data_IF_341505406884
#
_entry.id   IF_341505406884
#
_cell.length_a   1.000
_cell.length_b   1.000
_cell.length_c   1.000
_cell.angle_alpha   90.00
_cell.angle_beta   90.00
_cell.angle_gamma   90.00
#
_symmetry.space_group_name_H-M   'P 1'
#
loop_
_entity.id
_entity.type
_entity.pdbx_description
1 polymer ?
#
# COMPACT_ATOMS: atom_id res chain seq x y z
N UNK A 1 17.90 5.50 7.43
CA UNK A 1 18.89 4.55 6.90
C UNK A 1 19.60 4.93 5.34
N UNK A 2 21.30 4.48 5.53
CA UNK A 2 21.67 4.83 4.10
C UNK A 2 20.63 3.44 3.00
N UNK A 3 20.56 3.73 1.93
CA UNK A 3 20.19 2.97 0.92
C UNK A 3 21.06 1.68 0.45
N UNK A 4 21.09 0.85 0.97
CA UNK A 4 21.71 -0.34 -0.18
C UNK A 4 21.16 -0.34 -1.29
N UNK A 5 21.56 0.37 -1.73
CA UNK A 5 21.80 0.57 -3.71
C UNK A 5 22.69 -0.13 -3.90
N UNK A 6 23.04 -0.97 -5.11
CA UNK A 6 24.13 -1.84 -5.96
C UNK A 6 24.01 -1.54 -7.30
N UNK A 7 24.87 -1.88 -7.65
CA UNK A 7 25.20 -2.01 -9.31
C UNK A 7 24.11 -2.59 -10.11
N UNK A 8 24.09 -3.40 -9.87
CA UNK A 8 22.88 -4.02 -10.16
C UNK A 8 21.84 -3.78 -10.03
N UNK A 9 21.01 -2.61 -8.99
CA UNK A 9 20.05 -1.86 -9.30
C UNK A 9 19.99 -0.66 -10.07
N UNK A 10 21.26 -0.19 -9.82
CA UNK A 10 21.54 0.92 -11.09
C UNK A 10 21.42 0.62 -12.92
N UNK A 11 22.27 -0.69 -13.05
CA UNK A 11 21.61 -1.29 -14.39
C UNK A 11 20.06 -1.41 -14.72
N UNK A 12 19.28 -2.13 -13.80
CA UNK A 12 18.58 -2.01 -14.46
C UNK A 12 17.21 -0.95 -14.56
N UNK A 13 17.61 0.12 -13.58
CA UNK A 13 17.22 1.47 -13.67
C UNK A 13 17.52 1.99 -15.14
N UNK A 14 18.72 2.36 -15.69
CA UNK A 14 19.20 2.83 -16.70
C UNK A 14 18.58 1.91 -17.89
N UNK A 15 18.47 0.71 -18.00
CA UNK A 15 18.54 -0.30 -18.94
C UNK A 15 16.99 -0.23 -19.22
N UNK A 16 16.37 -0.62 -18.32
CA UNK A 16 14.38 -1.18 -18.16
C UNK A 16 13.91 0.35 -17.31
N UNK A 17 13.80 0.57 -16.81
CA UNK A 17 12.72 1.45 -15.63
C UNK A 17 13.14 2.81 -15.99
N UNK A 18 14.05 3.79 -16.47
CA UNK A 18 14.12 4.84 -16.45
C UNK A 18 13.07 5.70 -17.57
N UNK A 19 13.30 4.41 -18.54
CA UNK A 19 12.02 5.76 -20.19
C UNK A 19 10.78 5.21 -19.27
N UNK A 20 10.25 4.00 -18.59
CA UNK A 20 9.17 3.49 -18.01
C UNK A 20 8.48 4.28 -16.97
N UNK A 21 8.91 4.62 -15.65
CA UNK A 21 8.73 5.36 -14.74
C UNK A 21 8.76 6.83 -15.05
N UNK A 22 7.60 7.69 -15.02
CA UNK A 22 7.38 9.02 -15.33
C UNK A 22 8.17 10.09 -14.42
N UNK A 23 8.19 11.26 -15.40
CA UNK A 23 9.12 11.84 -14.39
C UNK A 23 8.54 12.48 -12.93
N UNK A 24 7.51 12.33 -12.61
CA UNK A 24 6.79 12.09 -11.03
C UNK A 24 5.64 11.51 -11.02
N UNK A 25 6.36 11.38 -9.66
CA UNK A 25 5.28 10.35 -8.90
C UNK A 25 4.54 10.29 -7.81
N UNK A 26 3.68 9.52 -7.64
CA UNK A 26 2.61 9.80 -6.08
C UNK A 26 2.93 8.42 -5.69
N UNK A 27 3.44 8.06 -4.41
CA UNK A 27 3.52 6.55 -3.91
C UNK A 27 2.16 6.69 -2.74
N UNK A 28 1.36 5.63 -3.25
CA UNK A 28 -0.08 5.44 -2.58
C UNK A 28 0.34 4.86 -1.44
N UNK A 29 1.14 4.11 -1.23
CA UNK A 29 1.55 3.47 -0.16
C UNK A 29 2.82 3.27 0.61
N UNK A 30 2.90 3.80 1.63
CA UNK A 30 3.84 3.73 2.47
C UNK A 30 4.00 4.11 4.10
N UNK A 31 4.72 3.63 4.32
CA UNK A 31 4.47 3.93 6.14
C UNK A 31 5.50 4.65 7.08
N UNK A 32 5.67 5.32 7.87
CA UNK A 32 6.67 5.67 8.76
C UNK A 32 6.74 5.00 10.14
N UNK A 33 7.52 5.27 10.57
CA UNK A 33 7.96 4.00 11.84
C UNK A 33 8.71 5.21 13.47
N UNK A 34 8.46 4.87 14.46
CA UNK A 34 9.09 5.30 15.61
C UNK A 34 8.47 4.71 17.00
N UNK A 35 9.79 4.38 17.78
CA UNK A 35 9.69 3.36 18.41
C UNK A 35 9.96 3.90 19.73
N UNK A 36 9.41 5.58 19.56
CA UNK A 36 9.04 6.27 20.84
C UNK A 36 7.71 6.31 20.74
N UNK A 37 6.48 5.78 19.86
CA UNK A 37 5.02 6.30 20.10
C UNK A 37 4.83 4.79 19.86
N UNK A 38 5.28 4.00 20.59
CA UNK A 38 5.20 2.56 21.56
C UNK A 38 4.87 3.05 22.89
N UNK A 39 3.57 2.44 23.44
CA UNK A 39 3.18 2.17 24.59
C UNK A 39 4.58 1.82 25.82
N UNK A 40 4.29 2.36 26.95
CA UNK A 40 5.41 1.86 28.00
C UNK A 40 5.32 0.41 27.78
N UNK A 41 6.82 -0.26 27.54
CA UNK A 41 6.31 -1.78 27.89
C UNK A 41 6.02 -2.74 26.38
N UNK A 42 5.38 -1.81 25.50
CA UNK A 42 5.17 -2.65 24.29
C UNK A 42 6.55 -2.87 23.68
N UNK A 43 6.72 -4.08 22.63
CA UNK A 43 8.04 -4.92 21.58
C UNK A 43 7.98 -3.27 20.93
N UNK A 44 9.12 -2.77 20.44
CA UNK A 44 9.60 -1.87 19.44
C UNK A 44 9.12 -2.73 18.13
N UNK A 45 8.95 -1.84 17.04
CA UNK A 45 8.74 -2.24 15.92
C UNK A 45 9.93 -2.85 15.01
N UNK A 46 9.79 -4.12 14.47
CA UNK A 46 10.98 -4.78 14.05
C UNK A 46 11.63 -3.98 12.32
N UNK A 47 10.80 -3.27 12.44
CA UNK A 47 11.05 -2.00 10.82
C UNK A 47 11.98 -1.03 11.55
N UNK A 48 12.80 -0.51 10.60
CA UNK A 48 13.89 0.61 10.61
C UNK A 48 13.04 1.66 10.64
N UNK A 49 13.18 2.49 11.83
CA UNK A 49 12.53 3.75 12.00
C UNK A 49 12.76 4.44 10.92
N UNK A 50 11.87 5.81 10.30
CA UNK A 50 11.80 6.53 9.27
C UNK A 50 10.78 7.36 9.37
N UNK A 51 11.28 8.52 8.91
CA UNK A 51 10.43 10.21 8.92
C UNK A 51 10.18 10.41 7.15
N UNK A 52 9.70 11.55 6.97
CA UNK A 52 9.19 11.96 5.61
C UNK A 52 10.87 12.51 4.77
N UNK A 53 11.47 12.68 5.80
CA UNK A 53 13.20 13.20 4.90
C UNK A 53 13.90 11.48 4.84
N UNK A 54 14.04 10.21 5.61
CA UNK A 54 14.17 9.08 5.42
C UNK A 54 13.29 8.88 3.78
N UNK A 55 12.30 8.90 3.77
CA UNK A 55 11.17 8.24 2.97
C UNK A 55 11.48 9.06 1.36
N UNK A 56 12.57 10.75 1.98
CA UNK A 56 12.39 11.22 0.08
C UNK A 56 13.62 10.73 -0.52
N UNK A 57 14.76 10.37 1.15
CA UNK A 57 15.94 10.39 0.36
C UNK A 57 16.03 8.85 -0.35
N UNK A 58 15.11 7.84 0.21
CA UNK A 58 14.24 6.60 -0.24
C UNK A 58 14.27 6.69 -1.74
N UNK A 59 13.10 7.78 -1.59
CA UNK A 59 12.65 7.56 -3.30
C UNK A 59 13.96 8.74 -4.40
N UNK A 60 14.23 9.27 -3.49
CA UNK A 60 15.44 10.06 -4.74
C UNK A 60 16.42 9.16 -4.81
N UNK A 61 17.03 7.64 -4.24
CA UNK A 61 17.43 6.64 -4.54
C UNK A 61 17.35 6.06 -5.40
N UNK A 62 15.49 5.08 -5.21
CA UNK A 62 14.66 5.18 -6.50
C UNK A 62 14.56 5.23 -7.51
N UNK A 63 14.10 6.18 -7.44
CA UNK A 63 13.60 7.21 -8.71
C UNK A 63 14.93 8.63 -9.12
N UNK A 64 16.09 8.14 -9.42
CA UNK A 64 16.74 9.45 -9.27
C UNK A 64 16.29 10.75 -10.69
N UNK A 65 16.48 11.84 -9.88
CA UNK A 65 15.56 12.89 -10.82
C UNK A 65 14.18 13.41 -10.82
N UNK A 66 13.55 12.64 -9.99
CA UNK A 66 11.97 12.36 -10.17
C UNK A 66 11.39 12.91 -8.95
N UNK A 67 10.49 13.80 -8.86
CA UNK A 67 10.03 14.23 -7.53
C UNK A 67 9.10 13.14 -7.36
N UNK A 68 8.53 13.12 -6.24
CA UNK A 68 7.79 11.96 -5.59
C UNK A 68 7.33 12.56 -3.98
N UNK A 69 5.65 12.19 -4.04
CA UNK A 69 4.80 12.60 -2.86
C UNK A 69 4.07 11.55 -2.29
N UNK A 70 3.61 11.72 -1.46
CA UNK A 70 3.19 10.17 -0.52
C UNK A 70 1.57 9.98 -0.27
N UNK A 71 0.78 9.19 -0.33
CA UNK A 71 0.02 8.87 0.77
C UNK A 71 0.27 8.30 1.83
N UNK A 72 0.92 8.80 2.81
CA UNK A 72 1.61 7.88 4.20
C UNK A 72 0.37 7.70 5.27
N UNK A 73 0.68 6.13 5.76
CA UNK A 73 -0.58 5.52 6.41
C UNK A 73 0.08 5.54 7.63
N UNK A 74 -0.83 5.42 8.89
CA UNK A 74 -0.63 4.81 9.87
C UNK A 74 0.05 3.67 10.24
N UNK A 75 1.02 3.25 11.00
CA UNK A 75 1.50 2.28 11.08
C UNK A 75 1.02 0.81 11.86
N UNK A 76 0.80 -0.05 10.83
CA UNK A 76 0.13 -0.91 11.76
C UNK A 76 1.02 -2.10 12.59
N UNK A 77 1.20 -1.57 13.76
CA UNK A 77 1.99 -2.24 14.60
C UNK A 77 0.99 -2.50 16.21
N UNK A 78 1.06 -3.37 16.89
CA UNK A 78 0.33 -3.53 18.41
C UNK A 78 1.18 -2.85 19.20
N UNK A 79 0.72 -2.42 19.95
CA UNK A 79 1.24 -1.76 21.29
C UNK A 79 1.82 0.31 21.01
N UNK A 80 1.24 0.36 19.86
CA UNK A 80 0.76 1.70 19.36
C UNK A 80 0.48 2.67 20.10
N UNK A 81 0.78 3.56 20.48
CA UNK A 81 -0.07 4.95 21.10
C UNK A 81 -0.15 5.50 19.84
N UNK A 82 -1.69 5.20 19.84
CA UNK A 82 -2.30 5.50 18.43
C UNK A 82 -2.55 7.09 18.65
N UNK A 83 -2.65 8.02 19.95
CA UNK A 83 -2.94 9.53 19.53
C UNK A 83 -1.52 9.88 19.16
N UNK A 84 -0.22 9.20 20.29
CA UNK A 84 1.07 9.82 19.94
C UNK A 84 1.74 9.35 18.21
N UNK A 85 0.92 8.90 17.96
CA UNK A 85 1.43 8.13 16.29
C UNK A 85 0.94 9.11 15.63
N UNK A 86 -0.35 9.29 16.04
CA UNK A 86 -1.27 10.18 14.51
C UNK A 86 -0.87 11.85 14.28
N UNK A 87 -0.35 12.20 15.79
CA UNK A 87 0.77 13.42 16.19
C UNK A 87 1.68 13.81 15.54
N UNK A 88 2.31 12.44 16.04
CA UNK A 88 3.37 12.77 14.66
C UNK A 88 3.49 12.66 13.09
N UNK A 89 2.70 11.68 12.87
CA UNK A 89 2.57 11.75 11.62
C UNK A 89 1.90 12.62 11.12
N UNK A 90 1.23 13.40 11.76
CA UNK A 90 0.45 14.89 11.10
C UNK A 90 1.32 16.02 11.04
N UNK A 91 2.52 16.19 12.22
CA UNK A 91 3.70 16.85 11.92
C UNK A 91 4.69 16.65 10.55
N UNK A 92 4.42 15.40 10.18
CA UNK A 92 5.28 14.70 8.89
C UNK A 92 4.72 15.27 7.83
N UNK A 93 3.81 14.45 7.80
CA UNK A 93 2.68 15.24 6.35
C UNK A 93 2.78 16.58 6.12
N UNK A 94 2.63 17.32 7.44
CA UNK A 94 2.73 19.06 6.92
C UNK A 94 3.68 19.53 6.30
N UNK A 95 5.27 18.57 6.22
CA UNK A 95 6.12 18.96 5.39
C UNK A 95 6.68 18.59 4.54
N UNK A 96 5.20 18.38 3.87
CA UNK A 96 4.93 18.43 2.31
C UNK A 96 3.47 18.22 1.37
N UNK A 97 3.15 19.70 1.13
CA UNK A 97 1.92 19.59 0.79
C UNK A 97 1.34 18.98 -0.47
N UNK A 98 2.13 18.34 -0.89
CA UNK A 98 2.46 17.13 -1.88
C UNK A 98 1.78 15.86 -1.07
N UNK A 99 1.99 15.86 -0.18
CA UNK A 99 1.64 14.91 0.81
C UNK A 99 0.27 14.78 1.56
N UNK A 100 -0.16 13.31 1.36
CA UNK A 100 -1.81 12.99 2.12
C UNK A 100 -1.00 11.77 3.29
N UNK A 101 -2.04 11.96 4.37
CA UNK A 101 -1.84 10.79 5.51
C UNK A 101 -3.43 10.20 5.83
N UNK A 102 -3.42 8.61 5.94
CA UNK A 102 -4.59 8.29 6.23
C UNK A 102 -4.03 7.64 7.70
N UNK A 103 -4.76 8.22 8.34
CA UNK A 103 -4.57 8.36 10.21
C UNK A 103 -4.81 6.25 10.52
N UNK A 104 -4.02 6.32 11.65
CA UNK A 104 -3.84 4.63 12.30
C UNK A 104 -5.40 4.63 13.20
N UNK A 105 -6.06 3.86 12.97
CA UNK A 105 -7.45 3.87 13.68
C UNK A 105 -7.10 2.58 14.13
N UNK A 106 -7.82 2.12 15.82
CA UNK A 106 -8.09 0.17 16.04
C UNK A 106 -9.53 0.70 16.57
N UNK A 107 -9.85 -0.77 17.11
CA UNK A 107 -10.97 -0.78 17.43
C UNK A 107 -11.63 -0.47 18.45
N UNK A 108 -10.53 0.36 19.41
CA UNK A 108 -10.36 0.85 20.82
C UNK A 108 -10.72 2.46 20.42
N UNK A 109 -10.13 3.09 18.96
CA UNK A 109 -10.22 4.39 19.23
C UNK A 109 -11.73 4.87 19.28
N UNK A 110 -12.29 6.16 19.69
CA UNK A 110 -13.34 6.81 19.99
C UNK A 110 -13.44 7.32 18.70
N UNK A 111 -14.74 7.40 18.32
CA UNK A 111 -15.31 8.30 16.95
C UNK A 111 -15.11 9.68 16.96
N UNK A 112 -14.99 10.23 18.22
CA UNK A 112 -15.22 11.98 18.64
C UNK A 112 -13.70 12.44 18.39
N UNK A 113 -12.92 11.38 18.82
CA UNK A 113 -11.26 11.27 18.63
C UNK A 113 -10.82 11.60 17.55
N UNK A 114 -11.25 10.10 16.58
CA UNK A 114 -10.75 10.21 15.76
C UNK A 114 -11.18 11.46 14.50
N UNK A 115 -12.78 11.86 14.54
CA UNK A 115 -13.31 13.63 14.33
C UNK A 115 -12.09 14.11 14.16
N UNK A 116 -11.59 14.35 15.73
CA UNK A 116 -10.80 15.69 15.90
C UNK A 116 -9.60 15.45 15.17
N UNK A 117 -9.15 14.40 15.54
CA UNK A 117 -7.84 14.43 14.15
C UNK A 117 -7.42 14.64 13.04
N UNK A 118 -8.96 14.09 12.49
CA UNK A 118 -9.48 14.51 10.97
C UNK A 118 -9.43 15.89 10.56
N UNK A 119 -10.36 16.77 11.62
CA UNK A 119 -10.02 18.12 11.12
C UNK A 119 -9.11 18.72 11.57
N UNK A 120 -8.42 18.57 12.71
CA UNK A 120 -7.07 19.32 13.29
C UNK A 120 -6.25 19.37 12.15
N UNK A 121 -5.71 17.85 11.75
CA UNK A 121 -4.41 17.17 11.10
C UNK A 121 -4.21 17.36 9.99
N UNK A 122 -5.62 17.37 8.91
CA UNK A 122 -5.73 17.42 7.33
C UNK A 122 -5.42 15.91 7.15
N UNK A 123 -5.78 15.18 8.36
CA UNK A 123 -6.08 13.79 7.40
C UNK A 123 -7.23 13.28 6.60
N UNK A 124 -7.13 12.45 5.36
CA UNK A 124 -7.92 12.38 4.42
C UNK A 124 -8.27 11.05 4.70
N UNK A 125 -8.58 10.44 5.69
CA UNK A 125 -8.91 8.76 5.75
C UNK A 125 -8.21 8.49 6.84
N UNK A 126 -8.80 6.84 7.00
CA UNK A 126 -8.32 6.02 8.15
C UNK A 126 -7.61 4.75 7.29
N UNK A 127 -6.58 4.35 8.42
CA UNK A 127 -5.64 2.76 8.11
C UNK A 127 -6.35 2.42 9.29
N UNK A 128 -7.06 1.53 9.45
CA UNK A 128 -7.22 0.21 10.19
C UNK A 128 -5.94 -0.91 9.23
N UNK A 129 -5.95 -1.65 10.38
CA UNK A 129 -5.23 -2.66 10.46
C UNK A 129 -5.64 -4.44 11.24
N UNK A 130 -5.78 -5.29 10.44
CA UNK A 130 -6.27 -6.92 10.99
C UNK A 130 -5.34 -7.26 12.16
N UNK A 131 -4.39 -7.07 12.67
CA UNK A 131 -3.66 -7.10 13.78
C UNK A 131 -4.60 -6.23 15.34
N UNK A 132 -4.69 -5.65 14.81
CA UNK A 132 -6.08 -4.73 15.80
C UNK A 132 -7.66 -5.59 15.89
N UNK A 133 -7.70 -6.64 15.18
CA UNK A 133 -8.98 -7.23 15.44
C UNK A 133 -9.50 -7.72 16.84
N UNK A 134 -10.72 -6.60 17.10
CA UNK A 134 -11.18 -7.36 18.40
C UNK A 134 -11.82 -8.70 18.47
N UNK A 135 -11.26 -9.53 17.98
CA UNK A 135 -11.67 -11.09 18.10
C UNK A 135 -10.15 -11.57 18.31
N UNK A 136 -9.40 -11.03 18.27
CA UNK A 136 -7.69 -11.68 18.38
C UNK A 136 -7.33 -12.43 17.27
N UNK A 137 -8.58 -12.88 16.43
CA UNK A 137 -8.09 -13.58 15.06
C UNK A 137 -8.15 -13.07 13.96
N UNK A 138 -6.66 -12.11 13.85
CA UNK A 138 -5.77 -11.65 12.83
C UNK A 138 -6.39 -12.30 11.38
N UNK A 139 -5.93 -13.63 11.29
CA UNK A 139 -6.42 -14.80 10.39
C UNK A 139 -7.30 -14.67 9.17
N UNK A 140 -8.40 -14.66 10.24
CA UNK A 140 -9.64 -15.06 9.40
C UNK A 140 -10.84 -13.85 10.36
N UNK A 141 -10.41 -13.07 10.64
CA UNK A 141 -11.44 -11.54 10.84
C UNK A 141 -11.79 -11.14 9.80
N UNK A 142 -13.69 -10.39 9.93
CA UNK A 142 -14.13 -9.59 9.08
C UNK A 142 -13.61 -8.15 8.83
N UNK A 143 -13.97 -7.20 7.93
CA UNK A 143 -13.55 -6.15 8.19
C UNK A 143 -14.12 -5.13 9.05
N UNK A 144 -14.99 -5.42 9.68
CA UNK A 144 -16.25 -4.38 10.94
C UNK A 144 -15.43 -4.79 11.96
N UNK A 145 -14.34 -6.08 12.21
CA UNK A 145 -13.75 -6.61 13.13
C UNK A 145 -12.92 -5.99 13.86
N UNK A 146 -12.42 -5.34 12.89
CA UNK A 146 -10.76 -4.49 13.03
C UNK A 146 -11.12 -2.66 12.24
N UNK A 147 -12.27 -2.81 11.50
CA UNK A 147 -13.04 -1.10 11.67
C UNK A 147 -14.50 -1.43 11.85
N UNK A 148 -14.31 -1.16 13.11
CA UNK A 148 -15.95 -0.84 13.79
C UNK A 148 -16.84 0.01 12.65
N UNK A 149 -18.75 -0.61 12.91
CA UNK A 149 -19.22 0.15 12.11
C UNK A 149 -19.43 1.12 12.42
N UNK A 150 -19.11 2.20 13.57
CA UNK A 150 -19.22 3.51 14.41
C UNK A 150 -17.87 4.46 13.41
N UNK A 151 -17.30 3.62 13.31
CA UNK A 151 -15.97 4.12 12.49
C UNK A 151 -16.17 4.36 11.20
N UNK A 152 -16.95 2.95 10.02
CA UNK A 152 -17.39 3.35 9.29
C UNK A 152 -18.63 4.36 8.87
N UNK A 153 -19.54 4.46 9.56
CA UNK A 153 -20.48 5.78 9.55
C UNK A 153 -19.84 7.17 9.88
N UNK A 154 -18.76 7.19 10.57
CA UNK A 154 -18.29 8.34 10.59
C UNK A 154 -17.93 8.38 9.45
N UNK A 155 -16.42 7.87 8.77
CA UNK A 155 -16.01 7.55 7.52
C UNK A 155 -17.32 7.71 6.22
N UNK A 156 -18.33 7.32 6.37
CA UNK A 156 -19.06 7.54 5.40
C UNK A 156 -19.58 8.92 5.59
N UNK A 157 -19.81 9.58 6.70
CA UNK A 157 -20.24 10.56 6.84
C UNK A 157 -19.11 12.11 6.41
N UNK A 158 -18.07 11.39 6.69
CA UNK A 158 -17.07 12.45 6.06
C UNK A 158 -16.34 12.41 4.66
N UNK A 159 -16.82 11.19 3.91
CA UNK A 159 -16.56 11.10 2.62
C UNK A 159 -15.19 10.58 2.85
N UNK A 160 -14.31 9.82 3.65
CA UNK A 160 -12.87 9.65 3.99
C UNK A 160 -12.57 8.65 2.81
N UNK A 161 -11.00 8.62 3.00
CA UNK A 161 -10.74 7.59 2.57
C UNK A 161 -10.40 5.88 3.17
N UNK A 162 -10.29 5.31 3.29
CA UNK A 162 -9.82 3.26 3.51
C UNK A 162 -9.28 3.03 3.02
N UNK A 163 -7.68 2.93 3.67
CA UNK A 163 -6.67 2.11 3.18
C UNK A 163 -7.13 0.42 3.96
N UNK A 164 -7.22 -0.15 3.04
CA UNK A 164 -7.56 -1.75 3.08
C UNK A 164 -6.96 -3.07 2.63
N UNK A 165 -6.13 -3.19 4.42
CA UNK A 165 -5.34 -4.42 4.14
C UNK A 165 -6.48 -5.86 4.65
N UNK A 166 -6.84 -6.59 3.37
CA UNK A 166 -8.03 -7.41 3.64
C UNK A 166 -7.23 -8.43 4.58
N UNK A 167 -7.97 -9.16 5.45
CA UNK A 167 -7.74 -9.74 5.89
C UNK A 167 -8.14 -11.13 5.52
N UNK A 168 -8.30 -12.84 6.11
CA UNK A 168 -8.70 -14.20 5.59
C UNK A 168 -8.01 -14.52 4.00
N UNK A 169 -7.26 -15.75 4.56
CA UNK A 169 -5.62 -16.25 3.42
C UNK A 169 -5.76 -15.59 1.77
N UNK A 170 -7.38 -16.04 1.56
CA UNK A 170 -7.56 -15.53 -0.07
C UNK A 170 -8.24 -14.20 -0.28
N UNK A 171 -7.46 -13.37 0.53
CA UNK A 171 -7.49 -11.46 0.13
C UNK A 171 -9.11 -11.48 -0.01
N UNK A 172 -9.09 -11.10 -1.61
CA UNK A 172 -10.18 -10.41 -2.22
C UNK A 172 -11.10 -11.17 -2.94
N UNK A 173 -10.64 -12.89 -2.83
CA UNK A 173 -11.45 -13.67 -3.49
C UNK A 173 -12.15 -14.38 -2.30
N UNK A 174 -12.02 -14.01 -1.13
CA UNK A 174 -12.98 -14.50 0.16
C UNK A 174 -13.98 -13.81 0.17
N UNK A 175 -15.06 -15.34 -0.13
CA UNK A 175 -16.59 -14.23 -0.23
C UNK A 175 -17.43 -13.68 1.03
N UNK A 176 -16.48 -13.61 2.19
CA UNK A 176 -17.03 -12.55 3.57
C UNK A 176 -15.99 -11.47 3.03
N UNK A 177 -15.15 -11.24 2.77
CA UNK A 177 -14.51 -9.99 2.18
C UNK A 177 -14.94 -9.21 1.30
N UNK A 178 -15.80 -10.12 0.24
CA UNK A 178 -16.68 -9.65 -1.19
C UNK A 178 -18.05 -8.66 -0.61
N UNK A 179 -18.31 -10.14 0.20
CA UNK A 179 -20.13 -9.41 0.96
C UNK A 179 -19.90 -8.17 1.90
N UNK A 180 -18.83 -8.26 2.42
CA UNK A 180 -18.55 -7.11 3.28
C UNK A 180 -18.31 -6.00 2.16
N UNK A 181 -16.99 -5.78 1.29
CA UNK A 181 -17.28 -4.78 0.65
C UNK A 181 -18.34 -4.38 -0.64
N UNK A 182 -19.09 -5.07 -0.92
CA UNK A 182 -20.35 -5.37 -1.46
C UNK A 182 -21.74 -4.73 -0.90
N UNK A 183 -21.46 -5.13 0.32
CA UNK A 183 -22.89 -4.68 1.45
C UNK A 183 -22.32 -2.79 1.94
N UNK A 184 -20.78 -2.75 2.02
CA UNK A 184 -20.58 -1.75 2.20
C UNK A 184 -20.55 -0.58 1.27
N UNK A 185 -19.65 -0.52 0.08
CA UNK A 185 -19.93 0.08 -1.06
C UNK A 185 -21.73 0.44 -1.54
N UNK A 186 -22.30 -0.40 -1.07
CA UNK A 186 -23.68 -0.31 -2.52
C UNK A 186 -24.99 0.29 -1.48
N UNK A 187 -24.79 -0.40 0.02
CA UNK A 187 -25.91 0.00 0.62
C UNK A 187 -25.53 0.93 2.10
N UNK A 188 -24.37 0.37 2.58
CA UNK A 188 -24.40 0.82 3.86
C UNK A 188 -23.18 2.22 4.30
N UNK A 189 -22.53 2.33 3.54
CA UNK A 189 -21.50 3.07 3.60
C UNK A 189 -20.84 3.62 2.30
N UNK A 190 -21.84 4.10 1.02
CA UNK A 190 -21.42 4.23 0.03
C UNK A 190 -20.52 5.53 -0.63
N UNK A 191 -20.37 6.66 0.76
CA UNK A 191 -19.14 7.67 0.75
C UNK A 191 -18.01 7.39 0.95
N UNK A 192 -17.53 6.25 1.52
CA UNK A 192 -16.25 5.57 2.06
C UNK A 192 -15.45 5.40 0.91
N UNK A 193 -14.26 5.83 0.42
CA UNK A 193 -13.56 5.58 -0.65
C UNK A 193 -12.44 4.97 -0.27
N UNK A 194 -12.92 3.52 -0.64
CA UNK A 194 -11.74 2.10 -0.38
C UNK A 194 -10.42 1.81 -1.06
N UNK A 195 -9.61 1.91 -0.96
CA UNK A 195 -8.14 1.88 -1.57
C UNK A 195 -7.62 0.11 -1.17
N UNK A 196 -7.91 -0.50 -1.71
CA UNK A 196 -7.65 -2.41 -1.55
C UNK A 196 -6.17 -2.39 -1.57
N UNK A 197 -4.98 -2.36 -0.48
CA UNK A 197 -4.15 -2.25 -0.47
C UNK A 197 -3.30 -3.65 -1.43
N UNK A 198 -2.39 -3.59 -1.79
CA UNK A 198 -1.32 -4.60 -2.55
C UNK A 198 -2.27 -5.20 -3.59
N UNK A 199 -2.95 -4.89 -4.59
CA UNK A 199 -3.63 -5.15 -5.58
C UNK A 199 -4.72 -6.02 -5.17
N UNK A 200 -5.72 -5.65 -3.95
CA UNK A 200 -6.72 -6.10 -2.95
C UNK A 200 -6.23 -7.16 -2.30
N UNK A 201 -5.12 -7.12 -2.15
CA UNK A 201 -3.76 -8.46 -1.36
C UNK A 201 -4.15 -9.57 -2.04
N UNK A 202 -3.38 -9.39 -3.20
CA UNK A 202 -3.23 -10.29 -4.79
C UNK A 202 -1.99 -10.57 -5.08
N UNK A 203 -0.50 -11.17 -3.70
CA UNK A 203 0.32 -11.56 -3.69
C UNK A 203 0.50 -12.56 -4.81
N UNK A 204 -0.91 -13.57 -5.16
CA UNK A 204 -0.60 -15.08 -5.95
C UNK A 204 -1.70 -14.03 -7.12
N UNK A 205 -1.47 -15.28 -8.42
CA UNK A 205 -2.80 -14.87 -9.44
C UNK A 205 -4.43 -15.11 -8.97
N UNK A 206 -4.19 -16.07 -7.59
CA UNK A 206 -5.79 -17.09 -7.71
C UNK A 206 -6.56 -15.79 -6.74
N UNK A 207 -6.22 -14.70 -6.05
CA UNK A 207 -6.94 -14.05 -5.41
C UNK A 207 -7.71 -12.94 -6.34
N UNK A 208 -7.13 -11.85 -7.14
CA UNK A 208 -7.89 -11.34 -8.51
C UNK A 208 -8.04 -11.77 -8.96
N UNK A 209 -8.01 -13.16 -10.05
CA UNK A 209 -8.60 -14.01 -11.08
C UNK A 209 -10.03 -14.61 -10.30
N UNK A 210 -9.86 -14.43 -9.07
CA UNK A 210 -11.62 -15.04 -8.61
C UNK A 210 -12.38 -13.69 -8.27
N UNK A 211 -12.03 -12.36 -8.11
CA UNK A 211 -12.26 -11.34 -7.40
C UNK A 211 -13.28 -10.07 -8.53
N UNK A 212 -12.10 -9.90 -9.03
CA UNK A 212 -11.85 -8.49 -10.34
C UNK A 212 -13.37 -8.17 -11.22
N UNK A 213 -13.95 -9.37 -11.29
CA UNK A 213 -15.05 -8.98 -12.25
C UNK A 213 -16.56 -8.60 -10.85
N UNK A 214 -16.40 -9.10 -9.89
CA UNK A 214 -17.17 -8.22 -8.94
C UNK A 214 -16.62 -7.33 -8.38
N UNK A 215 -15.55 -6.71 -7.72
CA UNK A 215 -15.00 -5.98 -7.73
C UNK A 215 -15.04 -4.49 -8.70
N UNK A 216 -14.87 -4.53 -9.85
CA UNK A 216 -14.87 -3.95 -10.64
C UNK A 216 -16.23 -2.98 -10.84
N UNK A 217 -17.35 -3.79 -10.59
CA UNK A 217 -18.81 -3.65 -10.62
C UNK A 217 -19.32 -2.69 -9.08
N UNK A 218 -18.35 -2.76 -8.53
CA UNK A 218 -18.73 -2.54 -6.71
C UNK A 218 -18.29 -0.68 -6.90
N UNK A 219 -19.12 0.76 -6.61
CA UNK A 219 -18.61 1.86 -6.59
C UNK A 219 -17.19 2.17 -5.26
N UNK A 220 -16.99 2.87 -5.63
CA UNK A 220 -15.94 3.53 -4.61
C UNK A 220 -14.51 3.11 -4.22
N UNK A 221 -14.24 1.73 -5.08
CA UNK A 221 -13.22 1.05 -4.90
C UNK A 221 -12.21 1.47 -5.55
N UNK A 222 -10.52 1.35 -4.90
CA UNK A 222 -9.34 1.66 -5.64
C UNK A 222 -8.42 1.04 -5.27
N UNK A 223 -7.67 0.86 -6.11
CA UNK A 223 -6.44 -0.57 -5.68
C UNK A 223 -5.02 0.32 -5.72
N UNK A 224 -4.12 0.10 -4.48
CA UNK A 224 -2.80 0.22 -4.51
C UNK A 224 -1.97 -0.91 -5.30
N UNK A 225 -0.93 -0.64 -5.88
CA UNK A 225 0.23 -1.86 -6.69
C UNK A 225 1.55 -2.80 -5.29
N UNK A 226 1.09 -1.90 -4.57
CA UNK A 226 2.28 -1.93 -3.42
C UNK A 226 2.89 -3.60 -3.11
N UNK A 227 4.01 -3.65 -2.93
CA UNK A 227 4.48 -4.86 -2.67
C UNK A 227 4.15 -6.33 -3.17
N UNK A 228 3.64 -6.14 -4.57
CA UNK A 228 3.22 -6.84 -5.34
C UNK A 228 4.47 -7.51 -6.71
N UNK A 229 5.09 -8.43 -6.70
CA UNK A 229 6.09 -8.87 -7.64
C UNK A 229 5.85 -9.49 -8.42
N UNK A 230 4.87 -9.73 -9.02
CA UNK A 230 4.03 -10.95 -9.70
C UNK A 230 3.45 -10.71 -11.00
N UNK A 231 3.49 -10.94 -12.26
CA UNK A 231 2.98 -9.98 -13.26
C UNK A 231 1.40 -10.05 -13.21
N UNK A 232 0.95 -11.17 -13.08
CA UNK A 232 -0.44 -11.87 -13.33
C UNK A 232 -1.46 -11.22 -12.47
N UNK A 233 -1.41 -10.42 -11.14
CA UNK A 233 -2.40 -9.28 -10.62
C UNK A 233 -2.24 -7.99 -11.62
N UNK A 234 -1.23 -7.78 -11.69
CA UNK A 234 -1.08 -6.04 -12.50
C UNK A 234 -1.89 -6.59 -13.87
N UNK A 235 -1.37 -7.28 -14.90
CA UNK A 235 -2.73 -7.82 -16.01
C UNK A 235 -3.47 -7.86 -15.98
N UNK A 236 -4.38 -8.32 -14.76
CA UNK A 236 -5.47 -8.66 -14.72
C UNK A 236 -6.21 -7.29 -13.91
N UNK A 237 -6.00 -6.34 -13.41
CA UNK A 237 -5.98 -5.01 -13.22
C UNK A 237 -6.33 -4.46 -14.23
N UNK A 238 -4.57 -3.83 -15.05
CA UNK A 238 -4.52 -3.25 -16.27
C UNK A 238 -5.31 -3.59 -17.38
N UNK A 239 -5.89 -5.05 -17.54
CA UNK A 239 -6.83 -5.33 -18.58
C UNK A 239 -8.76 -5.11 -18.09
N UNK A 240 -9.14 -5.45 -17.24
CA UNK A 240 -10.21 -5.72 -16.64
C UNK A 240 -10.85 -4.64 -15.56
N UNK A 241 -9.78 -3.97 -15.37
CA UNK A 241 -10.36 -2.60 -14.22
C UNK A 241 -10.40 -1.33 -14.92
N UNK A 242 -10.93 -0.34 -14.68
CA UNK A 242 -10.41 1.16 -14.92
C UNK A 242 -9.30 1.90 -14.28
N UNK A 243 -8.48 2.40 -15.20
CA UNK A 243 -7.20 2.31 -14.56
C UNK A 243 -6.99 3.38 -13.88
N UNK A 244 -8.31 4.36 -14.15
CA UNK A 244 -8.10 5.71 -13.08
C UNK A 244 -8.38 5.03 -11.29
N UNK A 245 -8.72 4.21 -11.41
CA UNK A 245 -9.00 3.69 -9.65
C UNK A 245 -7.67 2.74 -9.64
N UNK A 246 -7.01 2.98 -10.50
CA UNK A 246 -5.77 2.47 -10.02
C UNK A 246 -3.86 3.22 -9.74
N UNK A 247 -3.73 2.92 -8.37
CA UNK A 247 -2.34 4.31 -8.27
C UNK A 247 -1.12 3.55 -7.87
N UNK A 248 -0.27 3.39 -8.51
CA UNK A 248 1.03 3.34 -7.64
C UNK A 248 1.26 3.04 -6.38
N UNK A 249 2.19 2.16 -5.25
CA UNK A 249 2.16 2.74 -4.55
C UNK A 249 3.57 0.96 -4.11
N UNK A 250 4.17 1.92 -3.35
CA UNK A 250 5.78 1.02 -3.28
C UNK A 250 5.74 0.12 -2.11
N UNK A 251 4.87 0.16 -0.90
CA UNK A 251 5.29 0.09 0.57
C UNK A 251 6.38 0.19 1.30
N UNK A 252 7.00 1.09 1.03
CA UNK A 252 8.32 1.85 1.64
C UNK A 252 8.30 2.19 2.86
N UNK A 253 9.25 2.01 3.53
CA UNK A 253 10.63 1.33 3.28
C UNK A 253 10.69 0.07 3.15
N UNK A 254 10.47 -0.91 4.18
CA UNK A 254 11.28 -1.68 4.53
C UNK A 254 10.59 -3.21 3.66
N UNK A 255 9.26 -2.92 3.84
CA UNK A 255 8.56 -3.91 3.23
C UNK A 255 8.68 -4.22 1.57
N UNK A 256 9.23 -3.08 0.42
CA UNK A 256 9.99 -2.82 -1.19
C UNK A 256 11.35 -2.99 -0.66
N UNK A 257 11.86 -2.24 0.43
CA UNK A 257 13.41 -1.91 0.52
C UNK A 257 14.53 -3.39 0.79
N UNK A 258 14.37 -4.19 0.04
CA UNK A 258 15.10 -5.25 0.20
C UNK A 258 15.86 -5.96 -1.01
N UNK A 259 17.17 -6.96 -1.11
CA UNK A 259 17.09 -7.38 -2.05
C UNK A 259 16.77 -8.81 -2.36
N UNK A 260 15.60 -8.92 -3.05
CA UNK A 260 14.52 -10.23 -3.35
C UNK A 260 13.64 -9.33 -3.72
N UNK A 261 12.57 -10.56 -3.02
CA UNK A 261 11.27 -10.90 -3.66
C UNK A 261 10.06 -11.07 -3.36
N UNK A 262 8.85 -10.99 -3.66
CA UNK A 262 7.65 -11.76 -3.06
C UNK A 262 7.30 -13.38 -3.96
N UNK A 263 7.95 -14.01 -3.57
CA UNK A 263 7.40 -14.97 -4.76
C UNK A 263 6.15 -16.53 -4.36
N UNK A 264 5.53 -16.09 -5.54
CA UNK A 264 4.65 -17.17 -5.00
C UNK A 264 4.73 -18.47 -5.69
N UNK A 265 4.03 -19.24 -4.62
CA UNK A 265 4.07 -20.89 -4.96
C UNK A 265 2.63 -21.01 -4.69
N UNK A 266 2.46 -21.34 -6.16
CA UNK A 266 0.59 -22.08 -6.08
C UNK A 266 -0.01 -20.63 -5.89
N UNK A 267 -0.50 -21.44 -4.59
CA UNK A 267 -1.46 -20.10 -3.72
C UNK A 267 -1.06 -19.40 -2.39
N UNK A 268 0.46 -19.38 -2.12
CA UNK A 268 0.07 -18.92 -0.86
C UNK A 268 2.09 -18.03 -1.55
N UNK A 269 2.69 -17.65 -0.77
CA UNK A 269 3.42 -16.65 -1.10
C UNK A 269 4.75 -16.44 0.12
N UNK A 270 5.85 -16.02 -0.02
CA UNK A 270 7.12 -15.56 0.92
C UNK A 270 7.51 -14.41 0.38
N UNK A 271 8.45 -13.69 1.31
CA UNK A 271 9.05 -12.95 0.87
C UNK A 271 10.72 -13.54 0.76
N UNK A 272 11.08 -13.27 0.12
CA UNK A 272 12.42 -14.21 -0.49
C UNK A 272 13.53 -13.38 -0.71
N UNK A 273 14.08 -13.50 0.34
CA UNK A 273 15.71 -12.12 0.78
C UNK A 273 16.96 -13.48 0.50
N UNK A 274 17.38 -13.79 -0.62
CA UNK A 274 18.69 -14.34 -1.30
C UNK A 274 19.90 -14.40 -1.10
N UNK A 275 19.99 -12.77 0.03
CA UNK A 275 21.03 -13.09 0.47
C UNK A 275 21.30 -13.36 2.15
N UNK A 276 19.99 -14.17 2.69
CA UNK A 276 20.47 -14.79 3.25
C UNK A 276 19.68 -16.18 3.59
N UNK A 277 19.48 -17.38 1.79
CA UNK A 277 18.95 -18.14 1.90
C UNK A 277 19.90 -18.94 1.38
N UNK A 278 21.26 -18.77 1.01
CA UNK A 278 22.48 -19.63 0.79
C UNK A 278 22.25 -20.28 -0.60
N UNK A 279 21.26 -19.92 -1.80
CA UNK A 279 21.10 -20.27 -3.09
C UNK A 279 21.89 -20.55 -3.95
N UNK A 280 21.89 -22.02 -4.11
CA UNK A 280 23.16 -22.72 -5.39
C UNK A 280 22.52 -21.55 -6.29
N UNK A 281 23.47 -21.19 -7.03
CA UNK A 281 23.55 -20.45 -8.14
C UNK A 281 23.82 -21.87 -9.47
N UNK A 282 23.14 -22.47 -9.98
CA UNK A 282 23.70 -23.22 -11.07
C UNK A 282 24.14 -22.67 -12.17
N UNK A 283 24.03 -21.92 -13.11
CA UNK A 283 24.03 -21.10 -13.90
C UNK A 283 23.81 -19.67 -14.30
N UNK A 284 23.66 -18.49 -13.60
CA UNK A 284 23.27 -17.38 -13.20
C UNK A 284 24.31 -16.30 -12.90
N UNK A 285 24.33 -15.33 -12.83
CA UNK A 285 24.88 -14.16 -11.91
C UNK A 285 24.19 -13.80 -10.63
N UNK A 286 24.15 -13.86 -9.48
CA UNK A 286 24.10 -13.98 -8.50
C UNK A 286 23.84 -12.58 -7.96
N UNK A 287 22.87 -11.66 -9.21
CA UNK A 287 22.91 -10.12 -8.49
C UNK A 287 21.31 -9.80 -7.96
N UNK A 288 20.59 -10.19 -6.09
CA UNK A 288 19.22 -9.92 -6.47
C UNK A 288 19.18 -8.40 -6.83
N UNK A 289 17.94 -8.11 -7.00
CA UNK A 289 17.92 -6.52 -7.09
C UNK A 289 16.94 -6.39 -6.25
N UNK A 290 16.53 -4.60 -5.77
CA UNK A 290 15.45 -4.05 -4.99
C UNK A 290 14.48 -4.63 -4.96
N UNK A 291 13.25 -4.89 -4.13
CA UNK A 291 12.29 -5.81 -4.62
C UNK A 291 11.43 -5.22 -5.08
N UNK A 292 11.25 -3.16 -5.00
CA UNK A 292 10.58 -2.55 -5.43
C UNK A 292 10.88 -2.15 -7.12
N UNK A 293 12.40 -2.96 -7.24
CA UNK A 293 12.58 -2.88 -8.72
C UNK A 293 12.01 -4.13 -9.90
N UNK A 294 11.80 -4.71 -8.44
CA UNK A 294 11.00 -6.36 -9.18
C UNK A 294 9.27 -6.40 -9.19
N UNK A 295 8.69 -4.89 -8.35
CA UNK A 295 7.16 -4.63 -8.98
C UNK A 295 7.46 -3.64 -9.97
N UNK A 296 8.29 -2.98 -10.19
CA UNK A 296 8.74 -2.24 -11.80
C UNK A 296 8.79 -2.98 -12.59
N UNK A 297 9.62 -3.72 -12.57
CA UNK A 297 9.41 -5.25 -14.19
C UNK A 297 8.50 -5.83 -14.50
N UNK A 298 7.97 -5.99 -13.41
CA UNK A 298 6.48 -6.76 -13.27
C UNK A 298 4.78 -6.13 -13.89
N UNK A 299 5.38 -4.40 -13.33
CA UNK A 299 4.27 -3.50 -13.52
C UNK A 299 4.64 -3.48 -15.60
N UNK A 300 5.58 -2.84 -15.71
CA UNK A 300 6.70 -2.72 -17.61
C UNK A 300 5.75 -3.82 -18.21
N UNK A 301 5.73 -4.99 -17.45
CA UNK A 301 5.88 -6.02 -18.50
C UNK A 301 4.16 -6.84 -18.94
N UNK A 302 3.51 -5.96 -17.15
CA UNK A 302 2.03 -6.28 -17.37
C UNK A 302 1.37 -5.06 -18.42
N UNK A 303 2.04 -3.88 -18.35
CA UNK A 303 1.77 -2.68 -19.05
C UNK A 303 1.87 -2.94 -20.47
N UNK A 304 2.68 -3.81 -20.94
CA UNK A 304 3.27 -4.17 -22.71
C UNK A 304 2.09 -4.88 -22.79
N UNK A 305 2.20 -5.86 -21.88
CA UNK A 305 1.12 -6.98 -22.61
C UNK A 305 -0.49 -6.87 -21.98
N UNK A 306 -1.17 -5.55 -21.43
CA UNK A 306 -2.22 -4.67 -21.94
C UNK A 306 -2.35 -3.76 -22.87
N UNK A 307 -1.10 -3.62 -23.46
CA UNK A 307 -1.21 -2.50 -24.56
C UNK A 307 -1.35 -0.73 -23.78
N UNK A 308 -0.95 -0.83 -22.69
CA UNK A 308 -1.00 0.58 -21.95
C UNK A 308 -0.27 1.39 -22.41
N UNK A 309 -0.30 2.60 -22.71
CA UNK A 309 0.26 3.93 -23.39
C UNK A 309 1.45 4.39 -22.28
N UNK A 310 2.09 5.76 -22.65
CA UNK A 310 2.63 6.51 -22.02
C UNK A 310 1.50 7.31 -20.87
N UNK A 311 0.31 7.70 -21.37
CA UNK A 311 -0.16 8.50 -20.73
C UNK A 311 -1.16 7.54 -19.67
N UNK A 312 -1.22 6.27 -19.94
CA UNK A 312 -1.76 5.18 -18.96
C UNK A 312 -1.26 5.00 -17.68
N UNK A 313 0.13 5.10 -17.98
CA UNK A 313 1.50 4.54 -17.13
C UNK A 313 1.38 5.86 -16.57
N UNK A 314 1.58 7.29 -16.83
CA UNK A 314 1.63 8.65 -16.15
C UNK A 314 -0.16 8.47 -14.88
N UNK A 315 -0.94 8.70 -15.77
CA UNK A 315 -1.77 7.63 -14.81
C UNK A 315 -1.98 7.30 -14.16
N UNK A 316 -1.32 5.85 -13.66
CA UNK A 316 -1.22 5.32 -12.54
C UNK A 316 0.01 5.77 -11.64
N UNK A 317 1.52 6.56 -12.17
CA UNK A 317 2.11 6.92 -11.23
C UNK A 317 1.49 8.06 -10.99
N UNK A 318 0.96 9.06 -10.95
CA UNK A 318 0.96 10.32 -10.25
C UNK A 318 -0.59 10.54 -10.57
N UNK A 319 -1.03 11.23 -12.07
CA UNK A 319 -2.29 11.57 -12.16
C UNK A 319 -3.46 10.98 -11.80
N UNK A 320 -3.59 9.86 -11.66
CA UNK A 320 -4.97 9.35 -11.03
C UNK A 320 -4.81 9.60 -9.71
N UNK A 321 -3.43 9.21 -9.02
CA UNK A 321 -3.74 9.56 -7.45
C UNK A 321 -4.24 11.16 -7.04
N UNK A 322 -3.11 12.09 -7.77
CA UNK A 322 -3.13 13.70 -7.06
C UNK A 322 -4.90 14.11 -7.79
N UNK A 323 -5.17 13.32 -8.60
CA UNK A 323 -6.80 13.75 -8.87
C UNK A 323 -7.80 13.09 -7.92
N UNK A 324 -7.37 12.19 -7.88
CA UNK A 324 -8.65 11.44 -6.96
C UNK A 324 -8.29 11.83 -5.09
N UNK A 325 -7.09 12.30 -4.64
CA UNK A 325 -6.40 12.87 -3.38
C UNK A 325 -7.42 14.83 -3.31
N UNK A 326 -6.85 15.07 -4.81
CA UNK A 326 -7.28 16.62 -4.52
C UNK A 326 -5.81 17.10 -4.15
N UNK A 327 -4.97 16.74 -4.64
CA UNK A 327 -3.82 17.54 -4.36
C UNK A 327 -3.34 18.47 -5.77
N UNK A 328 -3.12 19.70 -5.39
CA UNK A 328 -3.28 20.65 -6.14
C UNK A 328 -1.76 21.14 -6.77
#
# INVERSE_FOLDING_TARGET
MPVDYRDCDRQVWEEELAEFVPDRVFDAHCHLFWNDTMKPGADFSPRSEANLTDLQKWGDALFPGRPISFLILGMPKVGTDVDKHNARLAEQVALDPGSRANLLVTPECNVDRIREDLDRHGFIGLKPYRVFSATGDINNCRIHEFLPHEQMELANDLGCWVTMHLSRSQGCADEHNLKDLAEYTNNRYPRIKWILAHCARSFTYYPIQQAVDRLRDMPNIWYDLSAVTTLRPFITLFQKEKLERIFYGSDGIDSAFFHGKYVPFGRYWFQVYPDDAEFSMAHTDARPILCIYEQLLAMKQAAEVAQLSADDIEGIFWRNAVTALEIE
#
